data_IF_255682366031
#
_entry.id   IF_255682366031
#
_cell.length_a   1.000
_cell.length_b   1.000
_cell.length_c   1.000
_cell.angle_alpha   90.00
_cell.angle_beta   90.00
_cell.angle_gamma   90.00
#
_symmetry.space_group_name_H-M   'P 1'
#
loop_
_entity.id
_entity.type
_entity.pdbx_description
1 polymer ?
#
# COMPACT_ATOMS: atom_id res chain seq x y z
N UNK A 1 -44.86 -11.37 2.24
CA UNK A 1 -43.74 -11.72 0.85
C UNK A 1 -42.66 -11.71 2.02
N UNK A 2 -42.21 -12.76 2.13
CA UNK A 2 -40.63 -13.29 3.02
C UNK A 2 -39.63 -13.17 2.44
N UNK A 3 -38.92 -11.52 2.63
CA UNK A 3 -37.93 -11.19 2.06
C UNK A 3 -36.59 -12.20 1.97
N UNK A 4 -36.46 -12.70 1.15
CA UNK A 4 -35.00 -13.61 1.51
C UNK A 4 -33.92 -12.92 1.33
N UNK A 5 -33.41 -13.36 2.67
CA UNK A 5 -32.44 -12.87 3.22
C UNK A 5 -31.05 -12.94 2.23
N UNK A 6 -31.00 -13.87 1.09
CA UNK A 6 -30.06 -13.95 -0.37
C UNK A 6 -30.19 -12.27 -0.74
N UNK A 7 -31.34 -11.73 -0.83
CA UNK A 7 -32.17 -10.97 -1.64
C UNK A 7 -31.05 -9.29 -0.86
N UNK A 8 -31.33 -9.36 0.06
CA UNK A 8 -30.94 -8.34 1.47
C UNK A 8 -29.33 -8.63 1.43
N UNK A 9 -28.66 -9.21 0.91
CA UNK A 9 -26.97 -9.43 0.72
C UNK A 9 -26.30 -8.99 -1.12
N UNK A 10 -27.31 -9.38 -1.70
CA UNK A 10 -27.30 -9.03 -2.90
C UNK A 10 -27.44 -7.32 -3.28
N UNK A 11 -28.48 -6.94 -2.95
CA UNK A 11 -28.58 -6.05 -2.89
C UNK A 11 -27.68 -4.83 -1.73
N UNK A 12 -27.17 -5.21 -0.81
CA UNK A 12 -25.79 -4.42 -0.25
C UNK A 12 -24.79 -4.24 -0.66
N UNK A 13 -24.61 -5.42 -1.82
CA UNK A 13 -23.42 -5.83 -2.39
C UNK A 13 -23.43 -4.52 -3.44
N UNK A 14 -24.30 -4.83 -3.98
CA UNK A 14 -25.10 -3.65 -5.45
C UNK A 14 -24.91 -2.14 -4.64
N UNK A 15 -25.41 -2.28 -3.29
CA UNK A 15 -24.99 -0.32 -3.19
C UNK A 15 -23.42 -0.38 -2.44
N UNK A 16 -22.80 -1.52 -2.05
CA UNK A 16 -20.92 -1.15 -1.94
C UNK A 16 -20.60 -0.79 -3.12
N UNK A 17 -21.24 -0.63 -4.48
CA UNK A 17 -20.77 -0.71 -5.63
C UNK A 17 -20.90 0.65 -6.02
N UNK A 18 -19.47 1.87 -6.10
CA UNK A 18 -19.56 3.39 -5.94
C UNK A 18 -20.05 3.93 -7.28
N UNK A 19 -19.91 3.10 -8.70
CA UNK A 19 -20.29 3.14 -9.78
C UNK A 19 -21.95 3.00 -10.02
N UNK A 20 -22.47 2.43 -9.11
CA UNK A 20 -23.90 2.47 -8.84
C UNK A 20 -24.47 3.66 -7.89
N UNK A 21 -24.17 3.52 -7.06
CA UNK A 21 -24.05 5.02 -6.48
C UNK A 21 -24.75 6.22 -7.12
N UNK A 22 -23.29 6.60 -7.55
CA UNK A 22 -22.83 7.82 -8.55
C UNK A 22 -23.91 7.97 -9.46
N UNK A 23 -24.04 6.55 -10.32
CA UNK A 23 -25.38 6.45 -11.35
C UNK A 23 -26.50 6.81 -10.54
N UNK A 24 -27.48 6.58 -9.17
CA UNK A 24 -28.32 6.94 -8.66
C UNK A 24 -28.52 8.23 -7.93
N UNK A 25 -27.22 8.79 -7.57
CA UNK A 25 -27.22 10.18 -7.10
C UNK A 25 -27.49 11.22 -8.19
N UNK A 26 -26.74 10.68 -9.43
CA UNK A 26 -26.95 11.41 -10.67
C UNK A 26 -28.04 11.49 -11.29
N UNK A 27 -28.72 10.31 -11.43
CA UNK A 27 -30.30 10.43 -11.77
C UNK A 27 -31.12 11.24 -10.55
N UNK A 28 -31.36 10.61 -9.83
CA UNK A 28 -31.96 11.26 -8.69
C UNK A 28 -31.55 12.98 -8.39
N UNK A 29 -30.48 13.28 -8.51
CA UNK A 29 -29.59 14.57 -8.77
C UNK A 29 -30.49 15.47 -9.81
N UNK A 30 -30.17 14.92 -11.16
CA UNK A 30 -30.09 15.54 -12.29
C UNK A 30 -32.27 15.80 -11.99
N UNK A 31 -32.78 14.84 -11.27
CA UNK A 31 -34.37 14.88 -11.78
C UNK A 31 -34.70 15.94 -10.55
N UNK A 32 -34.12 16.28 -9.48
CA UNK A 32 -34.61 17.28 -8.35
C UNK A 32 -34.10 18.61 -9.00
N UNK A 33 -32.82 19.02 -9.31
CA UNK A 33 -32.17 20.15 -9.29
C UNK A 33 -32.20 20.67 -11.32
N UNK A 34 -32.85 20.38 -12.14
CA UNK A 34 -33.29 20.51 -13.54
C UNK A 34 -34.29 21.83 -13.14
N UNK A 35 -33.79 22.60 -14.13
CA UNK A 35 -35.00 23.11 -14.42
C UNK A 35 -36.33 23.07 -14.75
N UNK A 36 -37.39 24.09 -14.37
CA UNK A 36 -38.56 23.18 -14.75
C UNK A 36 -38.85 23.22 -16.48
N UNK A 37 -38.78 23.73 -17.04
CA UNK A 37 -38.40 24.09 -18.68
C UNK A 37 -37.92 22.88 -18.87
N UNK A 38 -37.28 22.32 -18.45
CA UNK A 38 -36.45 20.54 -19.08
C UNK A 38 -37.24 19.57 -18.63
N UNK A 39 -38.02 19.74 -17.19
CA UNK A 39 -38.49 18.70 -16.52
C UNK A 39 -39.54 18.99 -17.30
N UNK A 40 -40.10 19.92 -17.70
CA UNK A 40 -41.93 19.95 -18.63
C UNK A 40 -41.61 19.28 -19.80
N UNK A 41 -40.34 19.83 -20.64
CA UNK A 41 -40.56 18.38 -22.06
C UNK A 41 -40.15 17.33 -21.89
N UNK A 42 -39.93 16.98 -20.47
CA UNK A 42 -39.63 15.41 -20.32
C UNK A 42 -40.85 14.62 -19.75
N UNK A 43 -41.95 15.13 -19.34
CA UNK A 43 -43.05 15.21 -18.96
C UNK A 43 -42.92 14.15 -17.61
N UNK A 44 -41.89 15.18 -17.03
CA UNK A 44 -41.79 14.70 -15.30
C UNK A 44 -42.02 15.45 -13.61
N UNK A 45 -43.19 16.44 -14.43
CA UNK A 45 -43.46 17.66 -13.81
C UNK A 45 -44.05 17.06 -12.43
N UNK A 46 -45.42 16.42 -13.11
CA UNK A 46 -46.07 15.40 -12.04
C UNK A 46 -45.35 14.68 -11.15
N UNK A 47 -44.78 13.95 -11.57
CA UNK A 47 -44.04 13.34 -10.64
C UNK A 47 -43.03 13.55 -10.03
N UNK A 48 -42.28 14.79 -10.18
CA UNK A 48 -41.24 15.83 -9.26
C UNK A 48 -42.19 15.90 -8.21
N UNK A 49 -43.16 17.22 -8.66
CA UNK A 49 -43.84 17.81 -7.70
C UNK A 49 -44.40 16.52 -6.53
N UNK A 50 -44.71 15.25 -6.80
CA UNK A 50 -45.83 13.82 -6.03
C UNK A 50 -44.42 13.51 -5.27
N UNK A 51 -43.52 13.59 -5.89
CA UNK A 51 -41.77 11.90 -5.33
C UNK A 51 -41.38 13.05 -5.10
N UNK A 52 -40.48 14.37 -5.43
CA UNK A 52 -39.42 14.65 -5.02
C UNK A 52 -39.14 14.92 -3.72
N UNK A 53 -39.64 15.09 -2.62
CA UNK A 53 -39.34 14.71 -1.79
C UNK A 53 -39.01 13.12 -1.00
N UNK A 54 -39.00 12.63 -1.54
CA UNK A 54 -39.06 10.77 -1.27
C UNK A 54 -37.30 10.63 -2.57
N UNK A 55 -37.63 11.25 -3.28
CA UNK A 55 -36.42 11.35 -4.20
C UNK A 55 -34.86 12.21 -3.67
N UNK A 56 -35.30 13.39 -2.78
CA UNK A 56 -34.20 13.98 -2.08
C UNK A 56 -34.08 13.12 -1.34
N UNK A 57 -34.53 12.27 -0.52
CA UNK A 57 -33.78 11.72 0.62
C UNK A 57 -33.18 10.75 -0.31
N UNK A 58 -33.83 9.88 -0.72
CA UNK A 58 -32.82 9.04 -1.62
C UNK A 58 -31.46 9.77 -2.11
N UNK A 59 -31.42 10.91 -2.74
CA UNK A 59 -30.34 11.37 -3.39
C UNK A 59 -29.68 11.84 -1.73
N UNK A 60 -29.86 12.39 -0.94
CA UNK A 60 -29.14 12.77 0.10
C UNK A 60 -28.76 11.32 1.19
N UNK A 61 -29.15 10.24 1.09
CA UNK A 61 -28.55 8.56 1.64
C UNK A 61 -27.19 8.55 0.54
N UNK A 62 -27.41 8.54 -0.57
CA UNK A 62 -26.54 8.08 -2.15
C UNK A 62 -25.49 8.88 -1.97
N UNK A 63 -25.77 10.22 -1.91
CA UNK A 63 -24.75 11.80 -2.03
C UNK A 63 -23.78 10.92 -0.62
N UNK A 64 -24.22 11.03 1.06
CA UNK A 64 -23.80 10.33 1.51
C UNK A 64 -22.94 9.35 1.78
N UNK A 65 -23.08 8.48 1.21
CA UNK A 65 -22.58 7.08 1.29
C UNK A 65 -21.34 7.24 -0.34
N UNK A 66 -21.77 7.91 -1.17
CA UNK A 66 -20.88 8.10 -2.06
C UNK A 66 -19.77 9.07 -1.24
N UNK A 67 -19.78 10.19 -0.78
CA UNK A 67 -18.79 10.88 0.16
C UNK A 67 -17.85 10.20 1.26
N UNK A 68 -18.84 9.05 1.87
CA UNK A 68 -17.86 8.40 2.78
C UNK A 68 -16.33 7.39 2.29
N UNK A 69 -17.41 6.67 1.14
CA UNK A 69 -16.30 6.06 0.53
C UNK A 69 -15.29 6.72 -0.05
N UNK A 70 -15.61 8.34 -1.16
CA UNK A 70 -14.64 8.99 -1.17
C UNK A 70 -13.68 9.70 -0.27
N UNK A 71 -14.21 9.78 1.06
CA UNK A 71 -13.25 9.81 2.10
C UNK A 71 -12.32 9.02 2.79
N UNK A 72 -12.52 7.67 2.36
CA UNK A 72 -12.21 6.24 2.81
C UNK A 72 -10.79 6.47 2.27
N UNK A 73 -11.29 6.35 0.32
CA UNK A 73 -10.34 6.24 -0.41
C UNK A 73 -9.05 7.42 -0.31
N UNK A 74 -9.45 8.92 0.28
CA UNK A 74 -8.04 9.94 -0.01
C UNK A 74 -7.14 9.33 0.99
N UNK A 75 -8.17 9.36 2.45
CA UNK A 75 -7.30 8.63 3.72
C UNK A 75 -6.51 8.27 3.54
N UNK A 76 -6.98 6.49 2.97
CA UNK A 76 -5.86 5.88 2.71
C UNK A 76 -4.47 5.85 1.57
N UNK A 77 -4.98 6.54 0.68
CA UNK A 77 -4.44 7.13 -0.11
C UNK A 77 -3.00 7.99 0.27
N UNK A 78 -3.57 8.74 0.95
CA UNK A 78 -2.55 9.86 2.14
C UNK A 78 -2.19 9.19 3.00
N UNK A 79 -2.34 8.56 3.66
CA UNK A 79 -1.73 7.37 5.07
C UNK A 79 -0.67 6.68 4.56
N UNK A 80 -1.10 6.04 2.71
CA UNK A 80 0.01 5.24 2.33
C UNK A 80 1.56 5.81 1.77
N UNK A 81 1.32 7.62 1.29
CA UNK A 81 2.24 8.05 0.99
C UNK A 81 2.99 8.54 2.10
N UNK A 82 2.15 8.93 3.09
CA UNK A 82 3.30 9.24 4.55
C UNK A 82 3.69 8.26 5.38
N UNK A 83 3.53 7.12 5.49
CA UNK A 83 3.75 5.73 5.67
C UNK A 83 5.54 5.83 4.87
N UNK A 84 4.94 5.29 3.72
CA UNK A 84 6.51 5.59 2.62
C UNK A 84 7.71 6.34 2.92
N UNK A 85 6.85 7.81 3.29
CA UNK A 85 8.15 8.82 3.14
C UNK A 85 8.49 8.03 4.18
N UNK A 86 8.00 8.01 5.57
CA UNK A 86 8.51 7.82 7.34
C UNK A 86 9.31 6.80 7.02
N UNK A 87 8.67 5.58 6.21
CA UNK A 87 9.86 4.33 6.49
C UNK A 87 11.44 4.60 5.83
N UNK A 88 10.84 5.36 4.89
CA UNK A 88 12.23 5.25 3.92
C UNK A 88 13.65 6.12 4.78
N UNK A 89 12.68 7.12 5.61
CA UNK A 89 13.40 7.85 6.86
C UNK A 89 14.30 7.25 7.62
N UNK A 90 13.78 6.21 8.17
CA UNK A 90 13.58 5.20 8.90
C UNK A 90 14.85 4.37 8.97
N UNK A 91 15.04 3.90 7.45
CA UNK A 91 15.87 2.71 6.58
C UNK A 91 17.09 3.36 6.68
N UNK A 92 16.78 4.95 5.83
CA UNK A 92 18.03 5.86 6.15
C UNK A 92 19.05 6.02 6.99
N UNK A 93 17.88 6.61 8.41
CA UNK A 93 19.04 6.42 9.73
C UNK A 93 19.45 5.38 10.31
N UNK A 94 18.75 4.04 10.11
CA UNK A 94 19.41 2.56 10.48
C UNK A 94 21.02 2.77 9.61
N UNK A 95 20.86 2.76 8.30
CA UNK A 95 22.16 2.48 7.49
C UNK A 95 23.24 3.41 8.03
N UNK A 96 22.63 4.43 8.20
CA UNK A 96 23.94 6.07 9.03
C UNK A 96 24.45 5.54 9.93
N UNK A 97 23.14 5.11 11.15
CA UNK A 97 23.87 4.54 12.84
C UNK A 97 24.24 3.28 12.61
N UNK A 98 24.43 2.54 11.37
CA UNK A 98 24.88 0.80 11.45
C UNK A 98 26.60 1.35 11.88
N UNK A 99 26.63 0.19 12.76
CA UNK A 99 28.48 -0.08 13.24
C UNK A 99 29.15 -0.32 12.65
N UNK A 100 30.90 -0.37 12.20
CA UNK A 100 31.76 -0.31 11.15
C UNK A 100 31.77 -1.41 10.79
N UNK A 101 31.55 -2.38 11.80
CA UNK A 101 31.62 -4.11 11.09
C UNK A 101 30.58 -4.89 10.52
N UNK A 102 29.21 -4.11 10.69
CA UNK A 102 27.80 -4.23 10.36
C UNK A 102 27.98 -3.28 8.73
N UNK A 103 28.52 -2.32 8.45
CA UNK A 103 28.55 -1.85 7.39
C UNK A 103 29.14 -2.68 6.23
N UNK A 104 30.67 -2.92 7.06
CA UNK A 104 31.31 -3.61 6.37
C UNK A 104 31.03 -4.82 5.15
N UNK A 105 29.96 -5.65 6.07
CA UNK A 105 29.26 -6.88 5.91
C UNK A 105 28.68 -6.48 4.55
N UNK A 106 27.84 -4.90 4.61
CA UNK A 106 26.86 -4.32 3.41
C UNK A 106 27.97 -4.27 2.37
N UNK A 107 29.46 -3.75 2.05
CA UNK A 107 30.29 -3.31 1.64
C UNK A 107 30.77 -4.82 0.75
N UNK A 108 30.78 -5.63 1.30
CA UNK A 108 31.29 -7.09 0.72
C UNK A 108 30.33 -7.40 0.21
N UNK A 109 28.95 -7.23 0.00
CA UNK A 109 27.80 -7.86 -0.60
C UNK A 109 27.53 -6.39 -2.00
N UNK A 110 28.07 -5.60 -1.71
CA UNK A 110 27.49 -4.34 -2.61
C UNK A 110 29.12 -5.02 -3.66
N UNK A 111 29.91 -5.16 -3.28
CA UNK A 111 31.12 -5.67 -4.00
C UNK A 111 30.99 -6.77 -4.73
N UNK A 112 30.36 -7.88 -4.49
CA UNK A 112 29.99 -8.99 -5.32
C UNK A 112 29.08 -9.01 -6.14
N UNK A 113 29.25 -9.69 -7.74
CA UNK A 113 28.53 -9.30 -8.48
C UNK A 113 26.89 -9.49 -8.80
N UNK A 114 26.55 -10.85 -8.09
CA UNK A 114 25.31 -11.34 -7.41
C UNK A 114 24.65 -10.57 -6.42
N UNK A 115 25.11 -9.47 -6.17
CA UNK A 115 25.47 -9.32 -4.45
C UNK A 115 24.60 -10.01 -3.62
N UNK A 116 25.41 -11.78 -3.35
CA UNK A 116 25.32 -12.62 -2.57
C UNK A 116 26.48 -13.24 -2.01
N UNK A 117 26.93 -13.46 -0.86
CA UNK A 117 27.70 -14.01 0.14
C UNK A 117 27.33 -15.10 0.72
N UNK A 118 27.81 -16.42 1.29
CA UNK A 118 27.91 -17.02 2.18
C UNK A 118 28.12 -16.28 3.44
N UNK A 119 27.15 -16.87 4.46
CA UNK A 119 26.99 -15.97 6.23
C UNK A 119 26.47 -16.84 6.74
N UNK A 120 26.89 -17.19 8.13
CA UNK A 120 26.56 -17.54 8.89
C UNK A 120 25.22 -17.19 9.63
N UNK A 121 23.89 -17.87 10.11
CA UNK A 121 22.75 -18.11 9.91
C UNK A 121 22.57 -17.85 11.47
N UNK A 122 23.61 -18.12 12.38
CA UNK A 122 23.79 -18.27 14.00
C UNK A 122 24.51 -16.82 14.31
N UNK A 123 24.93 -16.12 13.32
CA UNK A 123 25.60 -14.91 13.91
C UNK A 123 24.45 -13.90 13.50
N UNK A 124 25.02 -12.95 15.24
CA UNK A 124 24.26 -11.86 15.64
C UNK A 124 24.03 -10.75 14.55
N UNK A 125 25.11 -10.23 13.65
CA UNK A 125 25.23 -9.43 12.72
C UNK A 125 24.00 -9.85 11.68
N UNK A 126 24.15 -11.18 11.26
CA UNK A 126 23.16 -11.81 9.98
C UNK A 126 22.20 -11.80 10.26
N UNK A 127 21.41 -11.91 11.71
CA UNK A 127 20.18 -12.23 12.24
C UNK A 127 19.46 -10.82 12.77
N UNK A 128 20.74 -9.77 13.09
CA UNK A 128 20.42 -8.69 12.93
C UNK A 128 19.95 -7.46 11.39
N UNK A 129 20.79 -8.22 10.33
CA UNK A 129 20.48 -7.91 8.87
C UNK A 129 19.61 -7.97 8.27
N UNK A 130 19.17 -9.48 8.57
CA UNK A 130 17.89 -10.41 8.59
C UNK A 130 16.63 -9.61 9.06
N UNK A 131 16.74 -9.46 10.39
CA UNK A 131 15.24 -8.84 10.97
C UNK A 131 15.03 -6.98 10.73
N UNK A 132 15.87 -6.67 9.87
CA UNK A 132 15.57 -4.95 9.45
C UNK A 132 15.25 -5.31 7.68
N UNK A 133 15.38 -6.39 7.51
CA UNK A 133 14.84 -6.53 6.02
C UNK A 133 16.34 -6.14 5.01
N UNK A 134 17.51 -5.92 5.42
CA UNK A 134 18.48 -5.09 4.53
C UNK A 134 19.08 -6.25 4.02
N UNK A 135 19.15 -7.60 4.13
CA UNK A 135 19.62 -8.65 3.84
C UNK A 135 18.52 -10.13 3.16
N UNK A 136 18.33 -10.76 2.23
CA UNK A 136 17.71 -11.86 2.81
C UNK A 136 18.16 -13.11 1.93
N UNK A 137 17.59 -14.23 2.35
CA UNK A 137 18.37 -15.75 2.02
C UNK A 137 18.02 -15.63 0.37
N UNK A 138 18.70 -16.12 -0.18
CA UNK A 138 19.06 -16.32 -1.67
C UNK A 138 17.92 -17.10 -2.24
N UNK A 139 17.28 -18.47 -1.54
CA UNK A 139 16.39 -18.81 -1.97
C UNK A 139 15.60 -19.45 -0.56
N UNK A 140 14.32 -20.08 -0.67
CA UNK A 140 14.05 -20.76 0.64
C UNK A 140 14.53 -22.36 0.64
N UNK A 141 14.95 -22.79 -0.41
CA UNK A 141 15.21 -24.35 -0.35
C UNK A 141 16.88 -24.66 -0.52
N UNK A 142 17.71 -23.74 -0.14
CA UNK A 142 18.99 -23.37 -0.33
C UNK A 142 19.98 -24.85 0.81
N UNK A 143 20.98 -24.97 -0.32
CA UNK A 143 21.44 -26.29 0.71
C UNK A 143 22.19 -25.36 1.62
N UNK A 144 22.20 -26.28 3.07
CA UNK A 144 22.71 -25.57 4.16
C UNK A 144 23.83 -26.14 4.16
N UNK A 145 25.47 -25.84 4.64
CA UNK A 145 26.50 -25.83 4.57
C UNK A 145 26.75 -25.64 6.30
N UNK A 146 27.16 -27.00 6.59
CA UNK A 146 27.42 -27.03 7.91
C UNK A 146 29.02 -26.93 8.56
N UNK A 147 29.85 -25.74 9.04
CA UNK A 147 31.02 -26.27 9.60
C UNK A 147 31.32 -26.26 10.42
N UNK A 148 32.71 -26.21 11.13
CA UNK A 148 32.91 -26.92 12.27
C UNK A 148 32.85 -26.68 13.35
N UNK A 149 31.57 -25.84 14.00
CA UNK A 149 31.74 -25.13 15.30
C UNK A 149 29.77 -25.07 15.28
N UNK A 150 29.09 -26.18 14.52
CA UNK A 150 27.86 -25.76 14.04
C UNK A 150 27.25 -24.64 13.76
N UNK A 151 28.24 -24.51 12.73
CA UNK A 151 27.72 -22.82 12.29
C UNK A 151 26.89 -23.49 10.96
N UNK A 152 25.82 -22.68 10.67
CA UNK A 152 25.01 -22.93 9.67
C UNK A 152 25.32 -22.08 8.42
N UNK A 153 25.87 -22.51 7.29
CA UNK A 153 26.58 -20.69 6.02
C UNK A 153 25.01 -21.31 5.42
N UNK A 154 24.63 -20.04 5.03
CA UNK A 154 23.99 -19.57 4.25
C UNK A 154 23.78 -18.98 3.06
N UNK A 155 23.35 -18.75 2.08
CA UNK A 155 23.31 -17.56 1.23
C UNK A 155 22.30 -16.74 1.24
N UNK A 156 23.68 -15.33 1.23
CA UNK A 156 22.42 -13.93 1.79
C UNK A 156 22.63 -13.11 0.43
N UNK A 157 21.55 -12.56 -0.01
CA UNK A 157 21.80 -11.24 -0.71
C UNK A 157 21.10 -10.00 0.14
N UNK A 158 21.78 -9.21 -0.65
CA UNK A 158 21.20 -7.38 -0.12
C UNK A 158 19.94 -7.38 -1.01
N UNK A 159 19.28 -6.45 -0.56
CA UNK A 159 17.76 -6.42 -1.06
C UNK A 159 17.93 -4.99 -1.95
N UNK A 160 16.83 -4.87 -2.93
CA UNK A 160 17.54 -3.75 -3.75
C UNK A 160 17.19 -2.85 -3.13
N UNK A 161 16.17 -2.55 -2.27
CA UNK A 161 15.58 -1.12 -2.21
C UNK A 161 17.10 -0.68 -1.18
N UNK A 162 17.97 -1.28 -0.58
CA UNK A 162 19.44 -0.66 -0.31
C UNK A 162 20.06 -0.38 -1.34
N UNK A 163 20.73 -1.10 -1.89
CA UNK A 163 21.39 -0.68 -3.02
C UNK A 163 20.94 1.00 -3.75
N UNK A 164 19.83 0.61 -3.94
CA UNK A 164 19.05 1.93 -4.55
C UNK A 164 19.26 3.38 -3.68
N UNK A 165 18.88 2.65 -2.38
CA UNK A 165 18.72 4.01 -1.62
C UNK A 165 20.64 4.52 -1.28
N UNK A 166 21.62 3.66 -1.18
CA UNK A 166 22.90 3.62 -0.93
C UNK A 166 23.25 4.84 -2.16
N UNK A 167 22.26 4.62 -3.28
CA UNK A 167 23.19 5.03 -5.28
C UNK A 167 22.72 6.12 -5.28
N UNK A 168 20.97 6.52 -4.37
CA UNK A 168 20.37 7.81 -4.45
C UNK A 168 21.01 8.87 -3.09
N UNK A 169 21.83 8.00 -2.31
CA UNK A 169 21.79 9.03 -0.82
C UNK A 169 23.23 9.34 -0.68
N UNK A 170 23.69 10.63 -1.36
CA UNK A 170 25.22 10.96 -1.16
C UNK A 170 26.00 11.08 -0.47
N UNK A 171 25.40 10.90 1.50
CA UNK A 171 26.05 10.31 2.60
C UNK A 171 26.50 8.97 2.97
N UNK A 172 24.86 8.59 2.15
CA UNK A 172 25.73 6.74 1.89
C UNK A 172 26.14 6.19 1.24
N UNK A 173 26.21 6.69 0.38
CA UNK A 173 27.58 6.96 -0.71
C UNK A 173 28.88 6.62 -0.17
N UNK A 174 29.08 7.74 0.29
CA UNK A 174 30.57 8.66 1.04
C UNK A 174 30.50 7.39 2.35
N UNK A 175 29.88 6.69 2.78
CA UNK A 175 29.79 5.61 3.85
C UNK A 175 30.52 4.34 3.33
N UNK A 176 29.87 3.84 2.74
CA UNK A 176 30.03 2.64 1.77
C UNK A 176 30.71 2.35 0.79
N UNK A 177 31.28 3.78 -0.15
CA UNK A 177 32.08 3.92 -1.41
C UNK A 177 33.82 4.35 -0.59
N UNK A 178 33.68 4.60 0.42
CA UNK A 178 35.59 4.33 1.01
C UNK A 178 35.58 3.84 2.14
N UNK A 179 36.07 2.52 1.38
CA UNK A 179 37.71 2.55 1.45
C UNK A 179 38.09 1.71 0.47
N UNK A 180 39.37 2.05 -0.08
CA UNK A 180 40.40 1.31 -0.93
C UNK A 180 41.04 0.26 0.17
#
# INVERSE_FOLDING_TARGET
>A
MSVDGNTIKELEKLLKAPYILLTLALCSGLLLFLPDFIVKKMYLLDFRDKFGGIIGVIFLISLCLLLTLLCTKIYSYARTITKRKKDIARRKKYLLKLEENKAKVIKNLLKAPTHTMPMQYNNGVTMELVSYGVISQAGSTQAMEFGYDNEIILKYFLQPWVAELINKDEQLKEKYKKSK
#
